data_IF_171647935349
#
_entry.id   IF_171647935349
#
_cell.length_a   1.000
_cell.length_b   1.000
_cell.length_c   1.000
_cell.angle_alpha   90.00
_cell.angle_beta   90.00
_cell.angle_gamma   90.00
#
_symmetry.space_group_name_H-M   'P 1'
#
loop_
_entity.id
_entity.type
_entity.pdbx_description
1 polymer ?
#
# COMPACT_ATOMS: atom_id res chain seq x y z
N UNK A 1 61.74 -45.73 18.19
CA UNK A 1 60.70 -45.42 18.49
C UNK A 1 59.59 -44.58 17.38
N UNK A 2 58.83 -45.37 17.15
CA UNK A 2 57.94 -45.14 15.88
C UNK A 2 56.34 -44.20 16.81
N UNK A 3 55.98 -43.11 16.97
CA UNK A 3 54.67 -42.50 17.17
C UNK A 3 53.70 -42.95 16.36
N UNK A 4 52.99 -44.09 17.51
CA UNK A 4 51.30 -44.42 16.50
C UNK A 4 50.42 -42.97 16.76
N UNK A 5 50.36 -42.23 15.72
CA UNK A 5 49.50 -41.08 15.32
C UNK A 5 47.87 -42.08 15.55
N UNK A 6 47.20 -42.49 15.88
CA UNK A 6 46.25 -42.82 16.18
C UNK A 6 45.21 -42.32 15.26
N UNK A 7 44.35 -42.31 14.35
CA UNK A 7 43.98 -41.19 13.43
C UNK A 7 41.74 -41.94 14.22
N UNK A 8 42.15 -40.35 15.03
CA UNK A 8 40.37 -39.78 15.67
C UNK A 8 39.72 -40.03 14.57
N UNK A 9 38.89 -40.74 14.30
CA UNK A 9 37.74 -40.77 13.13
C UNK A 9 37.03 -39.72 13.49
N UNK A 10 37.09 -38.40 13.16
CA UNK A 10 36.10 -37.65 13.15
C UNK A 10 34.86 -37.71 11.90
N UNK A 11 33.63 -38.21 12.70
CA UNK A 11 32.26 -38.51 11.81
C UNK A 11 32.35 -37.20 11.74
N UNK A 12 32.44 -37.01 10.06
CA UNK A 12 32.18 -35.90 9.35
C UNK A 12 30.77 -35.83 9.21
N UNK A 13 30.04 -35.22 10.18
CA UNK A 13 28.68 -34.89 10.11
C UNK A 13 28.05 -34.36 8.73
N UNK A 14 27.62 -34.68 7.77
CA UNK A 14 27.68 -34.17 6.45
C UNK A 14 26.48 -32.52 6.91
N UNK A 15 26.63 -31.36 6.41
CA UNK A 15 26.39 -30.78 6.72
C UNK A 15 24.93 -30.58 6.30
N UNK A 16 24.19 -30.82 7.26
CA UNK A 16 22.54 -30.69 6.86
C UNK A 16 21.91 -29.57 6.30
N UNK A 17 21.52 -29.91 5.01
CA UNK A 17 21.16 -29.26 3.86
C UNK A 17 19.68 -28.68 4.20
N UNK A 18 19.25 -27.19 3.23
CA UNK A 18 18.18 -26.65 3.74
C UNK A 18 16.46 -28.07 3.62
N UNK A 19 16.81 -28.72 2.61
CA UNK A 19 15.74 -29.49 2.10
C UNK A 19 15.71 -30.74 2.97
N UNK A 20 16.67 -31.03 4.10
CA UNK A 20 17.06 -32.30 4.73
C UNK A 20 15.89 -31.63 6.18
N UNK A 21 15.32 -30.82 6.64
CA UNK A 21 14.94 -29.90 7.10
C UNK A 21 13.27 -30.37 7.24
N UNK A 22 12.80 -30.42 8.64
CA UNK A 22 11.35 -30.75 8.81
C UNK A 22 10.52 -29.83 7.93
N UNK A 23 9.48 -29.82 6.94
CA UNK A 23 8.90 -28.98 6.40
C UNK A 23 8.13 -27.70 7.66
N UNK A 24 8.21 -27.77 8.61
CA UNK A 24 7.86 -26.60 9.45
C UNK A 24 8.50 -26.01 10.08
N UNK A 25 10.34 -26.16 10.11
CA UNK A 25 11.36 -25.74 10.13
C UNK A 25 11.52 -24.82 8.89
N UNK A 26 11.69 -25.41 7.85
CA UNK A 26 11.64 -24.90 6.31
C UNK A 26 10.92 -23.62 6.40
N UNK A 27 9.26 -23.84 6.63
CA UNK A 27 8.03 -22.71 6.37
C UNK A 27 8.72 -21.45 7.69
N UNK A 28 9.04 -22.22 8.59
CA UNK A 28 9.94 -20.71 9.74
C UNK A 28 10.93 -19.90 8.97
N UNK A 29 11.74 -20.71 8.13
CA UNK A 29 13.26 -20.25 7.51
C UNK A 29 12.49 -19.29 6.34
N UNK A 30 11.12 -19.88 5.56
CA UNK A 30 10.52 -19.23 4.36
C UNK A 30 10.12 -17.68 4.71
N UNK A 31 8.99 -17.75 6.25
CA UNK A 31 9.04 -16.43 6.86
C UNK A 31 9.78 -15.59 6.67
N UNK A 32 10.63 -15.99 7.99
CA UNK A 32 11.82 -15.17 8.03
C UNK A 32 12.41 -14.55 6.94
N UNK A 33 13.00 -15.70 6.08
CA UNK A 33 13.56 -14.93 4.55
C UNK A 33 13.10 -14.70 3.85
N UNK A 34 11.83 -14.44 3.53
CA UNK A 34 10.49 -13.38 2.41
C UNK A 34 10.04 -12.79 3.20
N UNK A 35 10.22 -12.12 3.95
CA UNK A 35 9.39 -10.72 4.92
C UNK A 35 10.43 -10.01 4.94
N UNK A 36 10.07 -8.92 3.92
CA UNK A 36 10.57 -7.41 4.04
C UNK A 36 9.96 -6.48 5.57
N UNK A 37 10.35 -5.96 6.10
CA UNK A 37 10.46 -5.04 7.27
C UNK A 37 9.51 -3.64 6.96
N UNK A 38 9.47 -3.31 5.60
CA UNK A 38 8.96 -2.01 4.50
C UNK A 38 7.48 -2.85 3.81
N UNK A 39 7.70 -3.84 3.25
CA UNK A 39 7.12 -5.05 2.59
C UNK A 39 6.99 -4.87 1.74
N UNK A 40 6.40 -5.44 0.58
CA UNK A 40 6.67 -5.04 -1.22
C UNK A 40 6.01 -4.63 -1.64
N UNK A 41 6.19 -3.92 -2.85
CA UNK A 41 5.50 -3.08 -3.72
C UNK A 41 5.33 -3.70 -5.21
N UNK A 42 3.94 -3.39 -5.76
CA UNK A 42 3.45 -3.96 -7.06
C UNK A 42 4.92 -2.58 -8.02
N UNK A 43 5.10 -3.61 -8.66
CA UNK A 43 5.59 -2.66 -9.97
C UNK A 43 5.06 -3.61 -10.77
N UNK A 44 5.41 -2.41 -12.17
CA UNK A 44 4.79 -3.08 -13.44
C UNK A 44 5.86 -3.10 -14.82
N UNK A 45 6.44 -3.83 -14.83
CA UNK A 45 7.61 -4.40 -15.44
C UNK A 45 7.26 -3.17 -17.01
N UNK A 46 7.86 -2.59 -17.62
CA UNK A 46 7.69 -1.97 -19.11
C UNK A 46 8.18 -3.04 -19.64
N UNK A 47 6.93 -3.49 -20.41
CA UNK A 47 7.16 -4.45 -21.38
C UNK A 47 7.08 -3.14 -22.38
N UNK A 48 8.51 -3.17 -23.31
CA UNK A 48 8.59 -2.63 -24.28
C UNK A 48 7.86 -2.43 -25.36
N UNK A 49 7.63 -1.13 -25.12
CA UNK A 49 6.83 -0.86 -26.24
C UNK A 49 5.05 -0.77 -26.69
N UNK A 50 4.16 -0.26 -26.70
CA UNK A 50 3.37 -0.86 -27.46
C UNK A 50 1.99 -1.44 -27.58
N UNK A 51 1.68 -2.26 -26.37
CA UNK A 51 0.52 -3.01 -25.81
C UNK A 51 -0.31 -2.36 -24.70
N UNK A 52 -1.24 -1.85 -25.14
CA UNK A 52 -1.54 -1.25 -23.71
C UNK A 52 -2.61 -2.32 -23.08
N UNK A 53 -2.49 -4.02 -23.30
CA UNK A 53 -3.21 -4.97 -22.84
C UNK A 53 -2.31 -5.29 -21.63
N UNK A 54 -2.18 -5.19 -20.72
CA UNK A 54 -1.03 -5.92 -19.47
C UNK A 54 -1.68 -7.56 -19.49
N UNK A 55 0.01 -8.00 -19.72
CA UNK A 55 -0.17 -9.12 -19.62
C UNK A 55 -0.44 -9.59 -17.94
N UNK A 56 -0.62 -10.71 -17.74
CA UNK A 56 -0.48 -11.85 -16.23
C UNK A 56 1.21 -11.88 -15.93
N UNK A 57 1.99 -11.88 -17.08
CA UNK A 57 3.40 -11.69 -16.63
C UNK A 57 4.23 -10.34 -16.17
N UNK A 58 3.59 -9.21 -16.61
CA UNK A 58 4.23 -7.76 -16.07
C UNK A 58 3.88 -7.10 -15.20
N UNK A 59 3.60 -8.09 -14.13
CA UNK A 59 3.96 -7.67 -12.71
C UNK A 59 4.47 -8.40 -11.55
N UNK A 60 5.45 -7.66 -10.98
CA UNK A 60 6.64 -8.11 -10.66
C UNK A 60 6.19 -7.46 -8.85
N UNK A 61 7.22 -7.81 -7.72
CA UNK A 61 6.88 -7.32 -6.44
C UNK A 61 8.34 -6.92 -6.63
N UNK A 62 8.53 -6.19 -5.75
CA UNK A 62 9.84 -5.28 -5.77
C UNK A 62 10.25 -4.99 -3.98
N UNK A 63 11.13 -5.10 -3.58
CA UNK A 63 11.39 -4.81 -2.13
C UNK A 63 10.55 -3.17 -1.94
N UNK A 64 9.70 -3.03 -0.64
CA UNK A 64 9.69 -1.33 -0.50
C UNK A 64 10.83 -1.02 0.14
N UNK A 65 11.79 -0.02 -0.01
CA UNK A 65 12.77 0.00 0.87
C UNK A 65 14.28 0.04 0.48
N UNK A 66 15.02 0.48 -0.48
CA UNK A 66 16.31 1.04 -0.20
C UNK A 66 16.35 2.94 -0.81
N UNK A 67 15.26 3.24 -0.95
CA UNK A 67 15.66 4.81 -1.05
C UNK A 67 14.81 5.42 0.09
N UNK A 68 15.78 5.77 1.03
CA UNK A 68 15.42 7.31 1.70
C UNK A 68 15.06 8.17 0.83
N UNK A 69 14.18 8.59 0.55
CA UNK A 69 13.46 9.43 -0.34
C UNK A 69 14.15 11.13 0.36
N UNK A 70 15.51 10.94 -0.12
CA UNK A 70 16.25 12.47 -0.22
C UNK A 70 15.84 12.46 -1.88
N UNK A 71 15.32 13.66 -1.59
CA UNK A 71 15.05 13.95 -3.28
C UNK A 71 15.68 14.52 -3.95
N UNK A 72 17.06 15.17 -3.45
CA UNK A 72 18.06 15.83 -3.73
C UNK A 72 19.29 14.81 -4.74
N UNK A 73 19.26 13.42 -4.71
CA UNK A 73 19.70 12.58 -5.41
C UNK A 73 19.68 11.58 -6.48
N UNK A 74 19.74 12.53 -8.27
CA UNK A 74 19.98 10.89 -8.75
C UNK A 74 18.97 10.48 -9.20
N UNK A 75 17.98 10.13 -9.68
CA UNK A 75 16.83 9.29 -9.61
C UNK A 75 17.03 8.02 -10.73
N UNK A 76 17.56 8.35 -11.28
CA UNK A 76 18.56 7.97 -12.86
C UNK A 76 19.20 6.66 -12.42
N UNK A 77 19.95 6.67 -11.16
CA UNK A 77 21.33 6.06 -10.76
C UNK A 77 20.42 4.73 -10.09
N UNK A 78 19.35 4.63 -9.47
CA UNK A 78 18.93 3.83 -8.22
C UNK A 78 17.95 2.82 -8.72
N UNK A 79 17.66 2.75 -10.12
CA UNK A 79 17.33 2.13 -10.87
C UNK A 79 18.14 0.66 -10.95
N UNK A 80 18.90 0.28 -10.61
CA UNK A 80 19.65 -0.46 -10.84
C UNK A 80 19.74 -1.88 -9.85
N UNK A 81 18.59 -1.37 -8.88
CA UNK A 81 18.38 -2.75 -8.04
C UNK A 81 17.09 -3.07 -7.77
N UNK A 82 16.25 -3.46 -8.66
CA UNK A 82 15.23 -4.24 -8.52
C UNK A 82 15.03 -5.37 -7.89
N UNK A 83 15.65 -5.24 -6.92
CA UNK A 83 15.18 -6.65 -5.99
C UNK A 83 13.50 -7.60 -5.31
N UNK A 84 14.15 -8.67 -6.43
CA UNK A 84 13.02 -9.73 -6.19
C UNK A 84 13.03 -9.94 -4.70
N UNK A 85 11.39 -10.15 -4.06
CA UNK A 85 11.95 -10.65 -2.45
C UNK A 85 12.29 -11.75 -2.43
N UNK A 86 11.85 -12.93 -3.41
CA UNK A 86 12.30 -14.06 -3.11
C UNK A 86 13.23 -14.76 -3.62
N UNK A 87 14.41 -14.19 -2.98
CA UNK A 87 15.52 -14.66 -3.56
C UNK A 87 16.03 -16.24 -3.42
N UNK A 88 15.78 -17.06 -2.54
CA UNK A 88 15.09 -18.35 -2.46
C UNK A 88 14.72 -19.19 -3.70
N UNK A 89 13.93 -18.76 -4.78
CA UNK A 89 13.90 -18.96 -5.97
C UNK A 89 14.96 -19.95 -6.78
N UNK A 90 16.21 -18.57 -6.69
CA UNK A 90 17.18 -19.15 -7.49
C UNK A 90 17.99 -20.16 -6.61
N UNK A 91 17.84 -20.65 -6.08
CA UNK A 91 19.10 -21.72 -5.19
C UNK A 91 18.95 -23.40 -6.17
N UNK A 92 17.24 -23.26 -5.89
CA UNK A 92 17.00 -24.50 -7.20
C UNK A 92 15.34 -24.79 -7.11
N UNK A 93 15.10 -25.67 -8.05
CA UNK A 93 13.33 -26.23 -8.52
C UNK A 93 12.11 -26.31 -7.29
N UNK A 94 12.72 -26.68 -6.58
CA UNK A 94 12.05 -27.46 -5.06
C UNK A 94 11.71 -25.86 -4.58
N UNK A 95 13.21 -25.17 -4.43
CA UNK A 95 12.55 -23.61 -3.41
C UNK A 95 11.97 -23.10 -4.10
N UNK A 96 12.19 -22.90 -5.65
CA UNK A 96 10.97 -21.79 -6.67
C UNK A 96 9.58 -22.27 -6.23
N UNK A 97 9.33 -23.81 -6.23
CA UNK A 97 7.67 -24.01 -6.18
C UNK A 97 7.09 -24.05 -4.54
N UNK A 98 8.43 -24.33 -3.38
CA UNK A 98 7.80 -24.16 -2.05
C UNK A 98 7.65 -22.38 -1.81
N UNK A 99 8.28 -21.77 -2.47
CA UNK A 99 8.40 -20.05 -2.25
C UNK A 99 7.21 -19.35 -2.74
N UNK A 100 7.18 -20.32 -3.89
CA UNK A 100 5.81 -19.24 -4.84
C UNK A 100 5.19 -18.66 -4.33
N UNK A 101 4.29 -17.37 -4.32
CA UNK A 101 3.70 -17.02 -3.51
C UNK A 101 3.41 -16.79 -2.04
N UNK A 102 4.53 -16.78 -1.45
CA UNK A 102 4.78 -16.86 -0.07
C UNK A 102 5.22 -15.66 0.09
N UNK A 103 5.89 -14.69 -0.59
CA UNK A 103 5.97 -13.19 -0.12
C UNK A 103 5.11 -12.57 -0.20
N UNK A 104 3.64 -12.51 -0.63
CA UNK A 104 2.28 -11.82 -0.67
C UNK A 104 1.71 -12.51 0.69
N UNK A 105 2.48 -13.69 1.03
CA UNK A 105 1.50 -14.28 2.31
C UNK A 105 2.03 -13.20 3.57
N UNK A 106 3.48 -13.16 3.37
CA UNK A 106 4.04 -12.41 4.80
C UNK A 106 4.55 -11.45 4.51
N UNK A 107 4.14 -10.46 3.75
CA UNK A 107 4.26 -9.07 3.16
C UNK A 107 2.98 -8.17 3.34
N UNK A 108 2.78 -7.13 3.82
CA UNK A 108 1.89 -5.63 3.13
C UNK A 108 2.57 -5.79 1.64
N UNK A 109 1.60 -5.72 0.72
CA UNK A 109 1.22 -5.24 -0.88
C UNK A 109 1.27 -3.67 -1.10
N UNK A 110 2.13 -2.93 -1.52
CA UNK A 110 2.00 -1.52 -1.76
C UNK A 110 1.78 -1.26 -2.68
N UNK A 111 1.28 -0.96 -3.84
CA UNK A 111 0.47 -0.19 -5.28
C UNK A 111 0.74 1.13 -5.02
N UNK A 112 1.56 1.48 -5.81
CA UNK A 112 1.96 3.39 -6.25
C UNK A 112 2.34 3.70 -7.40
N UNK A 113 1.36 4.47 -8.82
CA UNK A 113 1.94 4.99 -9.29
C UNK A 113 3.28 5.33 -9.71
N UNK A 114 3.85 5.99 -8.67
CA UNK A 114 4.76 7.00 -8.44
C UNK A 114 5.95 6.21 -8.58
N UNK A 115 6.16 4.86 -8.58
CA UNK A 115 7.60 3.93 -8.95
C UNK A 115 7.56 3.84 -10.47
N UNK A 116 6.12 3.84 -11.38
CA UNK A 116 6.21 4.19 -12.14
C UNK A 116 6.59 5.26 -12.73
N UNK A 117 8.38 5.19 -13.28
CA UNK A 117 9.17 6.71 -13.42
C UNK A 117 8.87 7.43 -14.43
N UNK A 118 7.86 7.48 -15.65
CA UNK A 118 7.62 8.23 -16.56
C UNK A 118 6.17 8.15 -16.88
N UNK A 119 5.10 7.40 -16.33
CA UNK A 119 3.91 7.93 -16.94
C UNK A 119 3.41 9.36 -16.72
N UNK A 120 2.40 9.86 -17.78
CA UNK A 120 1.82 10.68 -17.38
C UNK A 120 0.71 10.47 -16.77
N UNK A 121 0.95 11.59 -15.87
CA UNK A 121 -0.18 11.52 -14.43
C UNK A 121 -1.46 11.12 -14.72
N UNK A 122 -2.11 10.04 -14.98
CA UNK A 122 -3.08 9.41 -15.49
C UNK A 122 -3.70 8.86 -14.23
N UNK A 123 -4.75 10.21 -14.21
CA UNK A 123 -5.71 10.01 -12.92
C UNK A 123 -5.98 8.15 -12.75
N UNK A 124 -5.90 7.95 -11.98
CA UNK A 124 -6.25 5.74 -11.60
C UNK A 124 -5.23 5.20 -11.89
N UNK A 125 -4.29 5.36 -12.52
CA UNK A 125 -3.11 4.22 -12.70
C UNK A 125 -3.05 2.51 -11.44
N UNK A 126 -3.53 3.96 -9.91
CA UNK A 126 -3.12 3.02 -8.82
C UNK A 126 -4.22 2.00 -9.05
N UNK A 127 -5.50 2.37 -8.75
CA UNK A 127 -6.69 1.71 -9.38
C UNK A 127 -6.78 0.82 -10.50
N UNK A 128 -6.22 1.18 -11.66
CA UNK A 128 -5.88 0.13 -12.73
C UNK A 128 -5.12 -1.14 -12.44
N UNK A 129 -4.01 -0.35 -11.49
CA UNK A 129 -2.94 -1.58 -11.16
C UNK A 129 -3.11 -2.46 -9.99
N UNK A 130 -3.93 -2.30 -9.30
CA UNK A 130 -5.12 -3.35 -7.92
C UNK A 130 -5.75 -3.55 -9.00
N UNK A 131 -7.07 -3.18 -9.76
CA UNK A 131 -7.63 -4.05 -10.73
C UNK A 131 -6.96 -5.22 -11.20
N UNK A 132 -5.74 -5.33 -12.24
CA UNK A 132 -4.91 -6.00 -12.62
C UNK A 132 -4.38 -7.19 -11.85
N UNK A 133 -3.56 -6.50 -10.77
CA UNK A 133 -3.01 -7.51 -9.32
C UNK A 133 -4.18 -8.38 -9.15
N UNK A 134 -5.21 -8.35 -8.61
CA UNK A 134 -6.15 -9.23 -8.02
C UNK A 134 -6.87 -10.28 -9.44
N UNK A 135 -7.06 -9.42 -10.40
CA UNK A 135 -7.47 -10.36 -11.54
C UNK A 135 -6.29 -11.43 -11.91
N UNK A 136 -5.17 -11.23 -11.80
CA UNK A 136 -4.12 -11.49 -12.08
C UNK A 136 -3.50 -13.24 -10.86
N UNK A 137 -4.01 -12.45 -9.83
CA UNK A 137 -3.95 -13.80 -8.55
C UNK A 137 -4.86 -14.84 -8.69
N UNK A 138 -4.29 -15.78 -8.33
CA UNK A 138 -5.14 -16.84 -7.92
C UNK A 138 -6.32 -16.51 -6.66
N UNK A 139 -7.20 -17.33 -6.34
CA UNK A 139 -8.21 -17.19 -4.65
C UNK A 139 -7.64 -17.75 -3.82
N UNK A 140 -6.61 -18.76 -3.96
CA UNK A 140 -5.91 -19.06 -3.15
C UNK A 140 -4.72 -18.10 -2.47
N UNK A 141 -4.06 -17.11 -3.51
CA UNK A 141 -2.95 -16.16 -3.27
C UNK A 141 -3.64 -15.28 -2.64
N UNK A 142 -4.90 -14.92 -3.26
CA UNK A 142 -5.71 -13.75 -2.54
C UNK A 142 -5.75 -13.86 -0.71
N UNK A 143 -6.45 -15.02 -0.80
CA UNK A 143 -6.46 -15.32 0.61
C UNK A 143 -5.36 -15.41 1.52
N UNK A 144 -4.29 -15.45 1.39
CA UNK A 144 -3.20 -15.43 1.81
C UNK A 144 -2.47 -13.83 2.14
N UNK A 145 -3.31 -12.78 1.56
CA UNK A 145 -2.80 -11.59 1.64
C UNK A 145 -3.03 -10.74 3.05
N UNK A 146 -2.44 -10.19 3.56
CA UNK A 146 -3.24 -9.69 5.19
C UNK A 146 -3.48 -8.22 5.21
N UNK A 147 -2.40 -7.49 4.13
CA UNK A 147 -2.45 -6.04 4.04
C UNK A 147 -1.97 -5.27 2.83
N UNK A 148 -3.01 -4.81 1.97
CA UNK A 148 -3.02 -3.92 0.33
C UNK A 148 -2.90 -2.20 0.77
N UNK A 149 -2.06 -1.67 0.43
CA UNK A 149 -2.10 -0.38 0.74
C UNK A 149 -1.74 0.16 -0.59
N UNK A 150 -2.68 1.41 -1.12
CA UNK A 150 -3.14 1.95 -2.28
C UNK A 150 -2.82 3.25 -2.04
N UNK A 151 -1.63 3.50 -2.67
CA UNK A 151 -1.25 5.12 -2.72
C UNK A 151 -2.14 5.83 -3.91
N UNK A 152 -2.88 6.66 -3.17
CA UNK A 152 -3.81 7.35 -4.30
C UNK A 152 -3.41 9.03 -4.66
N UNK A 153 -2.71 9.10 -5.75
CA UNK A 153 -2.05 10.45 -6.27
C UNK A 153 -2.86 11.05 -6.63
N UNK A 154 -4.40 10.71 -7.23
CA UNK A 154 -5.04 11.43 -8.31
C UNK A 154 -5.68 12.43 -7.85
N UNK A 155 -5.30 13.03 -6.34
CA UNK A 155 -5.70 14.24 -6.15
C UNK A 155 -4.64 15.60 -6.48
N UNK A 156 -3.52 15.26 -7.11
CA UNK A 156 -2.52 16.09 -7.69
C UNK A 156 -3.09 17.35 -8.53
N UNK A 157 -4.44 17.15 -9.03
CA UNK A 157 -4.72 18.82 -9.15
C UNK A 157 -5.97 19.12 -8.75
N UNK A 158 -5.31 20.42 -7.61
CA UNK A 158 -6.82 20.91 -7.08
C UNK A 158 -8.22 21.89 -8.24
N UNK A 159 -7.28 21.66 -9.16
CA UNK A 159 -8.52 22.40 -10.24
C UNK A 159 -9.62 21.13 -10.77
N UNK A 160 -9.06 20.39 -10.53
CA UNK A 160 -10.26 18.90 -10.70
C UNK A 160 -10.81 18.84 -9.31
N UNK A 161 -12.63 19.07 -9.57
CA UNK A 161 -13.66 19.11 -8.61
C UNK A 161 -13.33 17.64 -8.13
N UNK A 162 -13.57 17.24 -7.19
CA UNK A 162 -13.41 15.94 -6.46
C UNK A 162 -14.57 14.96 -6.66
N UNK A 163 -15.86 16.43 -7.05
CA UNK A 163 -17.23 15.82 -7.24
C UNK A 163 -17.51 15.33 -8.63
N UNK A 164 -15.94 15.66 -9.65
CA UNK A 164 -16.44 15.34 -11.15
C UNK A 164 -16.59 13.10 -10.60
N UNK A 165 -18.01 12.91 -10.94
CA UNK A 165 -18.07 11.67 -10.11
C UNK A 165 -17.81 10.12 -11.10
N UNK A 166 -16.69 10.37 -11.67
CA UNK A 166 -15.87 9.09 -11.83
C UNK A 166 -14.81 8.84 -11.25
N UNK A 167 -14.21 9.77 -10.38
CA UNK A 167 -13.18 10.10 -9.47
C UNK A 167 -13.23 9.01 -8.43
N UNK A 168 -14.23 7.76 -8.48
CA UNK A 168 -14.64 7.26 -6.76
C UNK A 168 -13.98 6.28 -7.07
N UNK A 169 -13.83 5.46 -5.43
CA UNK A 169 -13.19 4.36 -5.51
C UNK A 169 -13.54 3.64 -6.74
N UNK A 170 -12.49 2.63 -7.10
CA UNK A 170 -12.52 1.56 -8.19
C UNK A 170 -14.05 0.31 -7.82
N UNK A 171 -15.18 0.30 -7.82
CA UNK A 171 -15.70 -0.77 -7.95
C UNK A 171 -15.43 -2.21 -7.15
N UNK A 172 -14.26 -2.66 -8.21
CA UNK A 172 -13.71 -3.59 -7.89
C UNK A 172 -13.10 -3.72 -6.47
N UNK A 173 -12.96 -2.20 -6.25
CA UNK A 173 -11.34 -2.20 -4.55
C UNK A 173 -13.18 -2.48 -3.55
N UNK A 174 -13.92 -1.91 -3.87
CA UNK A 174 -15.44 -1.81 -2.91
C UNK A 174 -15.74 -3.19 -2.90
N UNK A 175 -15.80 -3.95 -4.07
CA UNK A 175 -16.14 -5.57 -4.33
C UNK A 175 -15.51 -6.43 -3.60
N UNK A 176 -14.13 -6.37 -3.77
CA UNK A 176 -12.60 -7.51 -3.13
C UNK A 176 -12.91 -7.00 -1.71
N UNK A 177 -13.13 -5.65 -0.76
CA UNK A 177 -12.95 -5.62 0.40
C UNK A 177 -14.45 -6.67 1.42
N UNK A 178 -15.57 -6.72 0.16
CA UNK A 178 -16.35 -7.44 1.10
C UNK A 178 -16.51 -8.80 0.77
N UNK A 179 -15.90 -9.15 -0.21
CA UNK A 179 -15.64 -10.25 -0.91
C UNK A 179 -14.65 -11.17 0.21
N UNK A 180 -13.66 -10.73 0.53
CA UNK A 180 -12.49 -10.95 1.58
C UNK A 180 -12.29 -10.12 2.46
N UNK A 181 -13.24 -9.75 3.36
CA UNK A 181 -13.10 -9.17 5.05
C UNK A 181 -12.27 -9.08 5.72
N UNK A 182 -11.47 -10.46 5.40
CA UNK A 182 -10.31 -10.68 6.52
C UNK A 182 -8.66 -9.62 5.99
N UNK A 183 -8.77 -9.23 4.63
CA UNK A 183 -7.81 -8.60 4.61
C UNK A 183 -8.19 -7.12 4.36
N UNK A 184 -7.18 -6.41 5.22
CA UNK A 184 -7.14 -4.86 5.08
C UNK A 184 -7.05 -4.29 4.08
N UNK A 185 -7.50 -3.26 3.73
CA UNK A 185 -6.85 -2.16 2.44
C UNK A 185 -6.88 -1.03 2.86
N UNK A 186 -5.89 -0.38 2.70
CA UNK A 186 -5.58 1.11 2.94
C UNK A 186 -5.44 1.40 1.75
N UNK A 187 -6.62 2.75 1.30
CA UNK A 187 -6.32 4.07 0.70
C UNK A 187 -5.56 5.16 1.88
N UNK A 188 -4.22 5.34 0.97
CA UNK A 188 -3.44 6.58 1.61
C UNK A 188 -3.45 7.45 0.53
N UNK A 189 -3.71 8.56 0.92
CA UNK A 189 -3.96 9.89 0.18
C UNK A 189 -2.54 10.79 0.17
N UNK A 190 -1.92 10.83 -1.28
CA UNK A 190 -0.56 11.68 -1.11
C UNK A 190 -1.13 12.99 -1.73
N UNK A 191 -0.96 14.07 -0.51
CA UNK A 191 -2.05 15.34 -0.61
C UNK A 191 -0.40 16.59 -0.30
N UNK A 192 0.51 15.66 -0.81
CA UNK A 192 2.14 16.76 -0.38
C UNK A 192 1.84 17.92 -1.32
N UNK A 193 1.27 17.97 -2.41
CA UNK A 193 1.58 19.19 -3.23
C UNK A 193 0.62 20.26 -2.92
N UNK A 194 -1.19 20.00 -2.65
CA UNK A 194 -1.54 21.25 -1.84
C UNK A 194 -1.42 21.72 -0.92
N UNK A 195 -1.15 21.57 0.15
CA UNK A 195 -0.46 22.57 1.02
C UNK A 195 0.21 23.27 0.55
N UNK A 196 1.18 23.45 -0.62
CA UNK A 196 2.47 24.51 -0.65
C UNK A 196 1.24 26.19 -1.57
N UNK A 197 0.04 25.75 -2.02
CA UNK A 197 -1.00 26.35 -3.05
C UNK A 197 -2.09 27.09 -2.32
N UNK A 198 -1.91 27.40 -0.81
CA UNK A 198 -2.85 28.21 -0.39
C UNK A 198 -4.45 27.00 -0.22
N UNK A 199 -3.94 25.77 -0.66
CA UNK A 199 -5.95 25.44 -1.48
C UNK A 199 -5.73 24.15 0.31
N UNK A 200 -5.57 24.04 1.55
CA UNK A 200 -5.57 23.53 2.38
C UNK A 200 -6.76 23.42 3.19
N UNK A 201 -7.74 24.57 2.60
CA UNK A 201 -8.91 24.67 3.31
C UNK A 201 -9.56 23.81 2.28
N UNK A 202 -9.76 23.58 1.26
CA UNK A 202 -10.66 22.20 -0.22
C UNK A 202 -9.84 21.05 0.88
N UNK A 203 -8.72 20.61 1.11
CA UNK A 203 -8.41 19.54 1.30
C UNK A 203 -9.22 19.11 2.75
N UNK A 204 -9.04 19.85 3.77
CA UNK A 204 -9.97 19.96 5.39
C UNK A 204 -11.10 19.52 5.49
N UNK A 205 -11.94 20.43 4.38
CA UNK A 205 -13.51 19.72 3.48
C UNK A 205 -13.54 18.66 3.19
N UNK A 206 -12.85 18.08 2.27
CA UNK A 206 -12.44 16.58 2.11
C UNK A 206 -12.62 15.85 3.42
N UNK A 207 -11.06 15.76 4.18
CA UNK A 207 -11.14 15.33 5.16
C UNK A 207 -12.34 15.19 6.35
N UNK A 208 -12.86 16.35 6.39
CA UNK A 208 -14.66 16.77 7.14
C UNK A 208 -15.56 15.89 6.38
N UNK A 209 -15.43 15.70 5.37
CA UNK A 209 -16.80 14.73 4.94
C UNK A 209 -16.52 13.44 4.71
N UNK A 210 -15.38 13.26 4.90
CA UNK A 210 -14.64 11.87 4.97
C UNK A 210 -15.19 11.76 6.42
N UNK A 211 -15.00 12.27 7.25
CA UNK A 211 -15.29 11.78 8.70
C UNK A 211 -16.17 11.61 9.21
N UNK A 212 -17.29 12.83 9.01
CA UNK A 212 -18.71 12.90 9.11
C UNK A 212 -19.50 11.24 8.55
N UNK A 213 -18.80 10.99 7.20
CA UNK A 213 -19.34 9.64 6.29
C UNK A 213 -19.41 8.60 7.34
N UNK A 214 -17.69 8.60 7.62
CA UNK A 214 -17.30 7.29 8.40
C UNK A 214 -18.39 7.07 9.90
N UNK A 215 -18.10 8.55 11.08
CA UNK A 215 -18.86 8.44 12.36
C UNK A 215 -20.49 7.98 11.96
N UNK A 216 -21.01 8.47 10.72
CA UNK A 216 -22.58 7.71 10.71
C UNK A 216 -23.28 9.12 11.43
N UNK A 217 -22.62 9.82 11.64
CA UNK A 217 -23.15 11.42 12.74
C UNK A 217 -24.14 12.05 11.47
N UNK A 218 -25.71 12.26 12.89
CA UNK A 218 -26.95 12.20 12.00
C UNK A 218 -27.03 13.99 12.25
N UNK A 219 -25.94 14.55 12.86
CA UNK A 219 -25.93 16.38 13.44
C UNK A 219 -25.54 17.09 12.20
N UNK A 220 -24.86 16.93 11.35
CA UNK A 220 -24.21 17.93 10.45
C UNK A 220 -25.10 18.44 9.73
N UNK A 221 -25.65 19.94 9.74
CA UNK A 221 -26.17 20.86 9.05
C UNK A 221 -25.75 21.05 7.84
N UNK A 222 -26.50 19.93 7.00
CA UNK A 222 -26.01 20.06 5.46
C UNK A 222 -26.76 21.43 4.44
N UNK A 223 -25.91 22.45 5.12
CA UNK A 223 -26.55 23.17 3.83
C UNK A 223 -25.76 23.49 2.76
N UNK A 224 -24.49 22.64 2.13
CA UNK A 224 -23.81 22.47 1.27
C UNK A 224 -23.75 20.96 0.26
N UNK A 225 -25.17 20.63 -0.40
CA UNK A 225 -25.41 19.17 -0.85
C UNK A 225 -24.53 18.92 -2.00
N UNK A 226 -23.81 19.50 -2.41
CA UNK A 226 -23.20 18.67 -3.55
C UNK A 226 -22.38 17.47 -3.07
N UNK A 227 -21.93 17.36 -1.45
CA UNK A 227 -21.09 16.25 -1.52
C UNK A 227 -22.05 14.57 -1.19
N UNK A 228 -23.39 14.72 -1.58
CA UNK A 228 -23.88 13.57 -1.50
C UNK A 228 -23.18 12.47 -2.31
N UNK A 229 -22.60 12.30 -2.85
CA UNK A 229 -21.90 10.79 -3.36
C UNK A 229 -21.00 10.44 -2.53
N UNK A 230 -19.79 11.14 -1.89
CA UNK A 230 -19.37 10.62 -0.92
C UNK A 230 -19.74 10.10 0.03
N UNK A 231 -21.03 10.62 0.48
CA UNK A 231 -22.19 10.17 1.57
C UNK A 231 -22.32 8.67 1.72
N UNK A 232 -22.60 8.47 0.21
CA UNK A 232 -23.62 7.40 0.16
C UNK A 232 -22.51 6.25 -0.48
N UNK A 233 -21.12 6.48 -0.51
CA UNK A 233 -19.91 5.72 -0.68
C UNK A 233 -19.71 5.03 0.82
N UNK A 234 -19.42 5.76 1.77
CA UNK A 234 -18.56 5.43 2.91
C UNK A 234 -20.12 5.08 4.00
N UNK A 235 -21.24 5.16 3.29
CA UNK A 235 -22.34 4.41 4.65
C UNK A 235 -22.55 3.02 4.39
N UNK A 236 -22.21 2.57 3.13
CA UNK A 236 -21.97 1.44 2.67
C UNK A 236 -20.61 0.97 2.67
N UNK A 237 -19.59 1.50 3.56
CA UNK A 237 -17.88 0.91 3.49
C UNK A 237 -17.38 -0.48 4.11
N UNK A 238 -17.25 -1.11 3.45
CA UNK A 238 -16.49 -2.12 4.23
C UNK A 238 -15.77 -1.93 5.44
N UNK A 239 -15.44 -2.91 6.34
CA UNK A 239 -15.03 -2.22 7.79
C UNK A 239 -13.43 -2.34 7.70
N UNK A 240 -12.85 -3.49 6.41
CA UNK A 240 -11.77 -3.68 6.09
C UNK A 240 -11.08 -2.61 5.13
N UNK A 241 -11.83 -1.87 4.87
CA UNK A 241 -11.47 -0.71 3.63
C UNK A 241 -11.24 0.64 4.65
N UNK A 242 -10.00 0.89 4.65
CA UNK A 242 -9.35 2.40 5.60
C UNK A 242 -8.69 3.38 4.29
N UNK A 243 -8.81 4.16 5.22
CA UNK A 243 -8.37 5.59 4.72
C UNK A 243 -7.65 6.32 5.73
N UNK A 244 -5.87 6.80 5.17
CA UNK A 244 -4.99 7.36 5.88
C UNK A 244 -4.39 8.36 4.81
N UNK A 245 -3.97 8.96 5.64
CA UNK A 245 -2.48 10.24 5.15
C UNK A 245 -1.10 9.50 4.97
N UNK A 246 -0.28 9.61 4.03
CA UNK A 246 0.60 9.69 3.38
C UNK A 246 1.87 10.86 4.84
N UNK A 247 1.09 11.75 4.68
CA UNK A 247 1.50 12.89 5.69
C UNK A 247 0.86 13.59 6.63
N UNK A 248 2.25 13.32 7.96
CA UNK A 248 1.72 13.67 9.35
C UNK A 248 1.24 15.18 9.56
N UNK A 249 -0.23 15.46 9.57
CA UNK A 249 -0.47 16.43 9.79
C UNK A 249 -0.35 17.11 11.26
N UNK A 250 0.62 17.97 11.48
CA UNK A 250 0.96 18.22 12.77
C UNK A 250 -0.62 19.30 13.45
N UNK A 251 -0.49 19.37 14.62
CA UNK A 251 -1.69 19.81 15.17
C UNK A 251 -2.18 21.60 14.79
N UNK A 252 -1.34 22.09 14.64
CA UNK A 252 -1.05 23.35 14.83
C UNK A 252 -1.85 23.83 12.95
N UNK A 253 -1.16 23.09 11.94
CA UNK A 253 -1.36 22.82 10.77
C UNK A 253 -3.02 22.22 10.85
N UNK A 254 -3.62 21.63 11.53
CA UNK A 254 -5.09 21.69 11.34
C UNK A 254 -5.84 22.31 11.71
N UNK A 255 -5.44 22.94 13.33
CA UNK A 255 -6.16 24.49 13.40
C UNK A 255 -6.48 24.98 12.60
N UNK A 256 -5.33 25.95 11.95
CA UNK A 256 -5.18 27.02 11.24
C UNK A 256 -5.92 26.63 10.22
N UNK A 257 -6.24 25.22 9.34
CA UNK A 257 -7.20 25.33 8.25
C UNK A 257 -8.75 24.98 8.86
N UNK A 258 -9.34 24.59 10.07
CA UNK A 258 -9.91 24.74 10.39
C UNK A 258 -11.09 26.13 10.77
N UNK A 259 -9.78 27.04 11.35
CA UNK A 259 -10.31 28.33 11.75
C UNK A 259 -10.56 29.11 10.57
N UNK A 260 -9.51 29.08 9.93
CA UNK A 260 -9.38 30.11 8.55
C UNK A 260 -10.63 29.49 7.39
N UNK A 261 -11.26 27.99 7.39
CA UNK A 261 -11.78 28.50 6.02
C UNK A 261 -13.43 28.02 6.73
N UNK A 262 -14.00 27.65 7.86
CA UNK A 262 -14.83 27.03 8.84
C UNK A 262 -15.33 28.25 9.52
N UNK A 263 -14.84 29.01 9.83
CA UNK A 263 -15.14 29.72 11.51
C UNK A 263 -15.49 28.57 12.34
N UNK A 264 -15.44 27.14 12.67
CA UNK A 264 -16.04 26.54 13.69
C UNK A 264 -15.79 26.72 14.94
N UNK A 265 -16.60 26.63 15.73
CA UNK A 265 -16.52 26.39 17.46
C UNK A 265 -15.15 25.43 17.70
N UNK A 266 -14.33 25.59 19.02
CA UNK A 266 -12.86 25.16 19.38
C UNK A 266 -13.39 23.90 19.83
N UNK A 267 -14.78 23.53 19.93
CA UNK A 267 -15.13 21.99 20.22
C UNK A 267 -14.88 21.26 18.78
N UNK A 268 -15.56 21.99 17.92
CA UNK A 268 -16.07 20.45 16.62
C UNK A 268 -14.56 20.72 15.98
N UNK A 269 -13.20 21.47 15.99
CA UNK A 269 -11.51 21.52 15.90
C UNK A 269 -11.36 20.09 16.64
N UNK A 270 -11.54 20.09 18.16
CA UNK A 270 -10.81 18.94 18.34
C UNK A 270 -11.44 17.49 18.19
N UNK A 271 -12.12 17.69 17.61
CA UNK A 271 -13.35 16.36 17.05
C UNK A 271 -12.40 16.12 15.27
N UNK A 272 -12.57 17.52 14.78
CA UNK A 272 -11.71 16.53 13.20
C UNK A 272 -10.28 16.39 13.46
N UNK A 273 -9.42 17.37 14.55
CA UNK A 273 -8.20 16.84 15.05
C UNK A 273 -8.21 15.19 15.24
N UNK A 274 -8.96 14.36 15.77
CA UNK A 274 -8.97 13.40 16.36
C UNK A 274 -9.09 12.57 14.80
N UNK A 275 -9.98 12.72 14.28
CA UNK A 275 -10.14 11.92 12.90
C UNK A 275 -9.05 12.46 11.90
N UNK A 276 -8.01 13.32 11.86
CA UNK A 276 -7.02 13.68 11.41
C UNK A 276 -6.02 12.58 11.99
N UNK A 277 -5.74 12.76 12.78
CA UNK A 277 -4.93 11.47 13.83
C UNK A 277 -5.12 10.19 13.46
N UNK A 278 -6.26 9.86 13.81
CA UNK A 278 -6.94 8.46 13.55
C UNK A 278 -6.32 7.99 11.60
N UNK A 279 -6.75 8.87 10.98
CA UNK A 279 -6.67 8.93 9.59
C UNK A 279 -4.62 8.56 9.50
N UNK A 280 -4.09 9.19 10.09
CA UNK A 280 -2.34 9.64 10.30
C UNK A 280 -1.88 8.19 10.68
N UNK A 281 -2.43 7.64 11.55
CA UNK A 281 -1.95 6.72 12.60
C UNK A 281 -2.18 5.40 12.18
N UNK A 282 -3.46 4.68 11.94
CA UNK A 282 -4.19 3.61 11.86
C UNK A 282 -4.98 3.71 10.82
N UNK A 283 -5.23 4.64 9.87
CA UNK A 283 -6.62 4.51 9.00
C UNK A 283 -7.99 4.41 9.84
N UNK A 284 -8.82 5.25 9.09
CA UNK A 284 -10.11 5.28 9.82
C UNK A 284 -11.05 4.14 8.77
#
# INVERSE_FOLDING_TARGET
MATSYSNLGRSSKKPKLLLDLPRELRDMIYEYALTEPDGVALDQIRSNKNRLALRKADLRMTKCGCSTYSRDKDFATTLSEIHEPNQLRYVCRQLCQETSGLSIRYNDVYISSEWLLNYTKSLRAEYVLFDNFISCCSSDALDRLRRIVIYDTTHDDPTSSPLNKEQTLSSNLIRFCRERPNITVIVRFNWFDLWANDDAGWLLGYMVDIAVCLRKSNHYPFSHTENSHLLFMLIDCPKNLRFSLTHYLGPKSVDLGLLDYYGYAEEDIEKYREVVIAMHENGI
#
